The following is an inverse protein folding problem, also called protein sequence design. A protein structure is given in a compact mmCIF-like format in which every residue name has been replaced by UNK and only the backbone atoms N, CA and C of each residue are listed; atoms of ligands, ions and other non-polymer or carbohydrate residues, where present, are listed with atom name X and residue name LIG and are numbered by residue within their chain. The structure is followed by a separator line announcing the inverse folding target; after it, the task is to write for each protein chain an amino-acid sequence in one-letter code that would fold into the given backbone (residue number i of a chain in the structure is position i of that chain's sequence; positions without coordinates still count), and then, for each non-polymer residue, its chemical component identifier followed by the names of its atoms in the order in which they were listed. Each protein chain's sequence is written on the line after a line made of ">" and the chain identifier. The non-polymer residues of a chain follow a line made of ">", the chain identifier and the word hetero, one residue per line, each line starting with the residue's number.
data_IF_092995359160
#
_entry.id   IF_092995359160
#
_cell.length_a   1.000
_cell.length_b   1.000
_cell.length_c   1.000
_cell.angle_alpha   90.00
_cell.angle_beta   90.00
_cell.angle_gamma   90.00
#
_symmetry.space_group_name_H-M   'P 1'
#
loop_
_entity.id
_entity.type
_entity.pdbx_description
1 polymer ?
#
# COMPACT_ATOMS: atom_id res chain seq x y z
N UNK A 1 13.86 -27.63 13.54
CA UNK A 1 14.56 -26.10 13.26
C UNK A 1 13.80 -25.73 13.88
N UNK A 2 13.73 -24.82 14.93
CA UNK A 2 12.85 -23.59 14.86
C UNK A 2 13.51 -22.55 14.23
N UNK A 3 12.61 -22.22 13.87
CA UNK A 3 13.01 -20.64 12.45
C UNK A 3 12.31 -19.37 13.06
N UNK A 4 13.61 -19.10 13.90
CA UNK A 4 13.53 -17.82 14.42
C UNK A 4 13.74 -16.39 13.73
N UNK A 5 13.06 -15.61 14.17
CA UNK A 5 12.91 -14.15 13.50
C UNK A 5 14.07 -13.29 14.59
N UNK A 6 14.56 -12.45 13.93
CA UNK A 6 15.52 -11.51 14.31
C UNK A 6 14.86 -10.21 14.73
N UNK A 7 14.08 -10.15 16.29
CA UNK A 7 13.86 -8.79 16.64
C UNK A 7 14.81 -7.68 16.29
N UNK A 8 14.14 -6.87 15.83
CA UNK A 8 15.25 -5.42 15.33
C UNK A 8 14.32 -4.56 16.60
N UNK A 9 15.81 -3.74 17.55
CA UNK A 9 14.95 -3.14 18.49
C UNK A 9 16.52 -1.59 18.36
N UNK A 10 15.92 -0.68 19.33
CA UNK A 10 17.21 0.56 18.70
C UNK A 10 18.48 0.07 19.47
N UNK A 11 18.75 -0.47 20.49
CA UNK A 11 19.71 -1.25 20.94
C UNK A 11 20.90 -2.10 19.48
N UNK A 12 19.91 -2.97 18.99
CA UNK A 12 20.91 -3.70 17.91
C UNK A 12 20.58 -3.89 16.45
N UNK A 13 20.21 -1.93 16.29
CA UNK A 13 19.73 -1.90 14.97
C UNK A 13 21.11 -2.18 13.77
N UNK A 14 22.41 -1.66 14.54
CA UNK A 14 23.35 -1.42 13.85
C UNK A 14 24.06 -3.17 13.35
N UNK A 15 23.89 -3.70 14.79
CA UNK A 15 24.37 -5.19 14.05
C UNK A 15 23.82 -6.12 13.02
N UNK A 16 22.30 -6.10 13.59
CA UNK A 16 21.36 -6.45 12.65
C UNK A 16 21.34 -5.99 11.40
N UNK A 17 21.19 -4.49 10.85
CA UNK A 17 21.29 -4.00 9.73
C UNK A 17 23.22 -4.65 9.13
N UNK A 18 23.90 -4.69 9.24
CA UNK A 18 25.37 -5.35 8.95
C UNK A 18 25.00 -6.64 8.55
N UNK A 19 24.57 -7.27 9.23
CA UNK A 19 23.85 -9.09 8.96
C UNK A 19 23.10 -9.01 7.99
N UNK A 20 22.12 -8.35 7.74
CA UNK A 20 21.65 -7.95 6.36
C UNK A 20 22.32 -7.59 5.21
N UNK A 21 23.17 -6.89 5.34
CA UNK A 21 23.89 -6.24 4.38
C UNK A 21 24.82 -7.34 3.31
N UNK A 22 25.32 -8.26 4.95
CA UNK A 22 26.18 -9.66 4.39
C UNK A 22 25.31 -10.89 3.83
N UNK A 23 23.91 -10.82 4.57
CA UNK A 23 23.10 -11.70 3.92
C UNK A 23 22.84 -11.38 2.74
N UNK A 24 22.36 -10.51 2.35
CA UNK A 24 21.97 -9.82 0.57
C UNK A 24 23.06 -10.70 -0.54
N UNK A 25 24.03 -10.73 0.05
CA UNK A 25 25.10 -11.41 -1.17
C UNK A 25 25.13 -12.39 -1.34
N UNK A 26 24.55 -13.50 -0.69
CA UNK A 26 23.96 -14.82 -0.57
C UNK A 26 22.42 -15.32 -1.15
N UNK A 27 21.72 -14.70 -0.44
CA UNK A 27 20.28 -14.34 -0.33
C UNK A 27 19.65 -13.02 -1.36
N UNK A 28 20.21 -12.60 -2.67
CA UNK A 28 19.40 -11.87 -3.16
C UNK A 28 17.89 -11.18 -3.12
N UNK A 29 17.20 -12.55 -2.62
CA UNK A 29 15.72 -12.43 -2.94
C UNK A 29 15.12 -11.94 -1.49
N UNK A 30 15.03 -10.47 -1.73
CA UNK A 30 14.00 -9.87 -0.78
C UNK A 30 12.48 -9.65 -0.83
N UNK A 31 12.19 -10.31 0.16
CA UNK A 31 11.00 -10.29 0.50
C UNK A 31 10.29 -9.22 1.73
N UNK A 32 9.21 -8.87 1.88
CA UNK A 32 8.96 -7.53 2.69
C UNK A 32 7.57 -7.69 2.96
N UNK A 33 7.14 -7.26 4.18
CA UNK A 33 5.80 -6.66 4.86
C UNK A 33 5.63 -5.56 5.41
N UNK A 34 5.06 -4.61 5.62
CA UNK A 34 4.67 -3.23 7.18
C UNK A 34 3.69 -3.53 7.02
N UNK A 35 3.98 -3.49 8.55
CA UNK A 35 3.05 -3.41 9.72
C UNK A 35 2.52 -1.75 9.88
N UNK A 36 1.47 -1.30 9.72
CA UNK A 36 0.90 0.37 9.69
C UNK A 36 -0.36 0.19 10.68
N UNK A 37 -0.49 1.20 10.94
CA UNK A 37 -2.07 1.60 11.89
C UNK A 37 -3.09 1.71 10.27
N UNK A 38 -3.96 1.01 9.99
CA UNK A 38 -5.00 1.06 8.99
C UNK A 38 -6.51 1.88 9.82
N UNK A 39 -6.56 3.14 8.82
CA UNK A 39 -7.82 3.55 8.77
C UNK A 39 -8.94 3.55 8.67
N UNK A 40 -8.97 2.97 7.70
CA UNK A 40 -9.94 1.90 7.00
C UNK A 40 -10.26 0.69 7.00
N UNK A 41 -11.65 0.79 8.34
CA UNK A 41 -12.22 -0.57 8.20
C UNK A 41 -12.74 -0.90 7.41
N UNK A 42 -13.78 0.33 6.99
CA UNK A 42 -15.13 -0.31 6.23
C UNK A 42 -15.62 0.31 4.74
N UNK A 43 -14.67 1.77 4.53
CA UNK A 43 -15.21 2.42 3.27
C UNK A 43 -14.58 1.98 2.23
N UNK A 44 -13.14 2.21 1.39
CA UNK A 44 -13.02 2.55 -0.01
C UNK A 44 -11.84 0.87 0.14
N UNK A 45 -11.76 0.38 -0.88
CA UNK A 45 -10.68 -0.84 -1.01
C UNK A 45 -9.75 0.45 -2.01
N UNK A 46 -8.90 0.54 -2.09
CA UNK A 46 -7.92 1.17 -3.18
C UNK A 46 -8.00 0.71 -4.61
N UNK A 47 -7.88 -1.05 -4.58
CA UNK A 47 -8.02 -1.56 -6.00
C UNK A 47 -9.22 -1.34 -6.15
N UNK A 48 -10.64 -1.03 -6.02
CA UNK A 48 -11.61 -0.76 -6.40
C UNK A 48 -11.30 0.85 -7.36
N UNK A 49 -10.87 1.68 -6.91
CA UNK A 49 -10.76 2.73 -7.18
C UNK A 49 -9.80 2.88 -8.82
N UNK A 50 -10.03 4.01 -9.41
CA UNK A 50 -9.11 3.92 -10.93
C UNK A 50 -7.79 4.56 -10.29
N UNK A 51 -6.90 4.00 -10.77
CA UNK A 51 -5.30 3.93 -10.33
C UNK A 51 -5.33 5.38 -10.20
N UNK A 52 -5.22 6.26 -10.57
CA UNK A 52 -4.87 7.93 -10.29
C UNK A 52 -5.29 8.12 -8.86
N UNK A 53 -7.21 7.18 -8.38
CA UNK A 53 -7.61 7.98 -7.05
C UNK A 53 -6.66 7.09 -6.13
N UNK A 54 -6.56 5.93 -6.57
CA UNK A 54 -5.84 4.57 -5.52
C UNK A 54 -4.61 4.91 -5.26
N UNK A 55 -3.77 5.94 -6.40
CA UNK A 55 -2.58 5.84 -5.56
C UNK A 55 -2.20 7.50 -4.88
N UNK A 56 -3.80 8.32 -5.37
CA UNK A 56 -3.86 9.30 -4.41
C UNK A 56 -3.92 8.91 -2.95
N UNK A 57 -4.63 8.20 -2.77
CA UNK A 57 -5.52 7.54 -1.57
C UNK A 57 -4.01 6.91 -0.55
N UNK A 58 -3.45 6.30 -1.20
CA UNK A 58 -2.19 5.40 -0.67
C UNK A 58 -1.30 6.57 -0.11
N UNK A 59 -1.15 7.71 -1.35
CA UNK A 59 -0.08 8.98 -1.03
C UNK A 59 -0.83 9.74 0.42
N UNK A 60 -2.11 9.84 0.69
CA UNK A 60 -2.92 10.34 1.32
C UNK A 60 -2.42 9.80 3.14
N UNK A 61 -2.88 8.46 2.97
CA UNK A 61 -2.79 7.53 3.82
C UNK A 61 -1.43 7.61 4.54
N UNK A 62 -0.21 7.37 3.55
CA UNK A 62 0.66 7.28 4.02
C UNK A 62 1.72 8.14 4.62
N UNK A 63 1.69 9.18 3.85
CA UNK A 63 1.85 10.77 4.21
C UNK A 63 1.77 11.02 5.96
N UNK A 64 0.59 10.95 6.10
CA UNK A 64 0.03 11.20 7.87
C UNK A 64 0.03 10.06 8.87
N UNK A 65 0.79 8.34 8.38
CA UNK A 65 0.83 7.55 9.13
C UNK A 65 2.32 7.11 9.08
N UNK A 66 2.60 6.33 10.75
CA UNK A 66 4.06 5.83 10.29
C UNK A 66 4.52 4.41 10.28
N UNK A 67 5.23 3.68 10.39
CA UNK A 67 4.92 2.32 9.83
C UNK A 67 5.80 1.94 11.40
N UNK A 68 5.16 0.74 11.67
CA UNK A 68 5.19 0.45 13.21
C UNK A 68 6.51 -0.89 13.37
N UNK A 69 5.95 -1.52 11.89
CA UNK A 69 7.11 -3.07 11.76
C UNK A 69 7.65 -3.02 10.22
N UNK A 70 8.38 -3.13 10.22
CA UNK A 70 8.95 -4.00 8.83
C UNK A 70 9.56 -5.22 9.06
N UNK A 71 8.82 -5.82 8.14
CA UNK A 71 9.74 -7.42 7.89
C UNK A 71 10.66 -7.56 6.42
N UNK A 72 12.09 -8.21 6.45
CA UNK A 72 12.69 -8.67 5.80
C UNK A 72 12.64 -9.96 5.70
N UNK A 73 12.58 -10.82 4.26
CA UNK A 73 13.39 -12.01 4.74
C UNK A 73 13.87 -11.83 3.56
N UNK A 74 15.69 -12.70 3.74
CA UNK A 74 16.40 -12.90 2.48
C UNK A 74 16.11 -14.64 2.30
N UNK A 75 16.40 -14.19 1.17
CA UNK A 75 16.07 -15.94 0.62
C UNK A 75 17.53 -16.13 -0.78
N UNK A 76 17.45 -16.98 -1.22
CA UNK A 76 18.03 -17.50 -2.48
C UNK A 76 17.46 -18.30 -3.54
N UNK A 77 18.35 -18.24 -4.98
CA UNK A 77 17.35 -18.57 -5.66
C UNK A 77 16.61 -20.07 -6.13
N UNK A 78 16.85 -20.52 -4.56
CA UNK A 78 16.41 -22.08 -4.24
C UNK A 78 15.30 -22.47 -3.38
N UNK A 79 14.90 -20.82 -2.84
CA UNK A 79 14.18 -20.68 -1.61
C UNK A 79 14.71 -21.08 -0.56
N UNK A 80 16.01 -21.26 0.06
CA UNK A 80 16.50 -21.46 1.08
C UNK A 80 16.61 -19.68 1.79
N UNK A 81 16.26 -20.29 2.81
CA UNK A 81 16.17 -18.71 3.84
C UNK A 81 17.61 -18.21 4.39
N UNK A 82 18.17 -17.35 4.66
CA UNK A 82 18.81 -16.86 5.13
C UNK A 82 18.39 -16.06 5.98
N UNK A 83 18.00 -15.78 6.54
CA UNK A 83 17.15 -14.44 7.62
C UNK A 83 15.95 -13.77 7.73
N UNK A 84 15.27 -13.54 8.54
CA UNK A 84 14.24 -12.89 8.62
C UNK A 84 14.40 -11.95 10.08
N UNK A 85 14.20 -10.90 9.16
CA UNK A 85 14.18 -9.44 10.11
C UNK A 85 13.06 -8.59 10.40
N UNK A 86 12.47 -8.53 11.77
CA UNK A 86 11.43 -7.55 12.07
C UNK A 86 11.98 -6.55 12.85
N UNK A 87 11.86 -5.48 11.86
CA UNK A 87 12.37 -4.10 12.23
C UNK A 87 10.70 -3.54 13.25
N UNK A 88 10.92 -3.14 14.83
CA UNK A 88 10.26 -2.12 15.63
C UNK A 88 10.44 -0.91 15.37
N UNK A 89 9.73 -0.35 14.72
CA UNK A 89 9.83 1.63 14.89
C UNK A 89 9.55 1.73 16.14
N UNK A 90 10.19 3.05 16.73
CA UNK A 90 9.54 3.63 17.48
C UNK A 90 8.21 4.22 17.23
N UNK A 91 6.42 4.12 17.88
CA UNK A 91 5.33 4.82 17.71
C UNK A 91 5.17 5.30 19.17
N UNK A 92 4.23 6.42 18.79
CA UNK A 92 3.87 6.97 19.76
C UNK A 92 2.58 7.40 19.81
N UNK A 93 1.62 6.58 20.12
CA UNK A 93 0.01 6.93 19.95
C UNK A 93 0.05 8.20 20.82
N UNK A 94 0.40 8.65 21.57
CA UNK A 94 -0.20 10.14 22.00
C UNK A 94 0.29 11.09 20.67
N UNK A 95 1.90 11.20 20.61
CA UNK A 95 2.44 11.73 19.22
C UNK A 95 1.58 11.97 18.18
N UNK A 96 0.90 10.58 17.48
CA UNK A 96 0.65 10.52 16.38
C UNK A 96 -0.84 10.93 16.53
N UNK A 97 -2.13 11.28 17.93
CA UNK A 97 -2.80 11.80 18.31
C UNK A 97 -2.54 13.03 18.00
N UNK A 98 -1.78 14.01 18.49
CA UNK A 98 -1.50 15.15 18.57
C UNK A 98 -1.18 15.51 16.89
N UNK A 99 -0.64 15.17 16.47
CA UNK A 99 0.02 15.48 14.82
C UNK A 99 -1.05 15.58 14.45
N UNK A 100 -2.81 14.44 14.21
CA UNK A 100 -3.83 14.26 13.01
C UNK A 100 -4.40 15.40 13.79
N UNK A 101 -4.75 15.81 14.90
CA UNK A 101 -5.70 16.54 15.32
C UNK A 101 -7.14 16.08 15.08
N UNK A 102 -7.35 14.69 14.60
CA UNK A 102 -8.73 14.23 14.92
C UNK A 102 -8.85 12.86 15.90
N UNK A 103 -9.45 13.08 16.49
CA UNK A 103 -10.07 11.92 17.50
C UNK A 103 -10.21 10.42 16.73
N UNK A 104 -11.23 10.92 15.49
CA UNK A 104 -11.35 9.11 15.27
C UNK A 104 -9.93 8.55 14.34
N UNK A 105 -9.29 9.59 14.12
CA UNK A 105 -7.65 8.65 13.69
C UNK A 105 -7.14 8.11 15.04
N UNK A 106 -7.10 8.81 15.80
CA UNK A 106 -6.80 7.91 16.89
C UNK A 106 -7.49 6.63 18.08
N UNK A 107 -8.50 6.33 17.92
CA UNK A 107 -9.48 5.68 17.71
C UNK A 107 -9.18 4.30 17.06
N UNK A 108 -8.76 4.82 15.68
CA UNK A 108 -8.54 3.94 14.80
C UNK A 108 -6.98 2.82 14.95
N UNK A 109 -6.15 4.09 16.01
CA UNK A 109 -4.74 3.56 15.66
C UNK A 109 -4.96 2.29 16.59
N UNK A 110 -5.48 2.80 18.27
CA UNK A 110 -6.07 1.77 18.90
C UNK A 110 -6.75 0.40 18.93
N UNK A 111 -7.93 1.03 18.14
CA UNK A 111 -8.40 -0.24 17.48
C UNK A 111 -7.51 -1.20 16.74
N UNK A 112 -6.63 -0.69 15.83
CA UNK A 112 -5.71 -1.20 15.35
C UNK A 112 -4.80 -2.29 15.96
N UNK A 113 -4.65 -1.56 17.14
CA UNK A 113 -3.76 -2.30 18.07
C UNK A 113 -4.39 -3.20 19.04
N UNK A 114 -5.85 -3.32 18.97
CA UNK A 114 -6.64 -4.46 19.82
C UNK A 114 -7.07 -5.60 18.92
N UNK A 115 -7.62 -5.12 17.95
CA UNK A 115 -7.47 -6.17 16.59
C UNK A 115 -6.23 -7.04 16.44
N UNK A 116 -5.15 -6.55 16.55
CA UNK A 116 -4.21 -7.26 15.86
C UNK A 116 -3.60 -8.13 17.44
N UNK A 117 -3.94 -7.94 18.55
CA UNK A 117 -3.50 -8.47 19.85
C UNK A 117 -1.98 -8.77 20.64
N UNK A 118 -1.23 -8.02 19.25
CA UNK A 118 -0.19 -8.32 19.68
C UNK A 118 1.36 -7.45 19.55
N UNK A 119 0.68 -5.84 19.38
CA UNK A 119 1.30 -4.68 19.31
C UNK A 119 1.64 -4.42 21.06
N UNK A 120 2.80 -4.10 21.09
CA UNK A 120 3.67 -4.15 22.40
C UNK A 120 3.72 -2.62 22.37
N UNK A 121 2.89 -1.49 22.39
CA UNK A 121 2.67 -0.26 22.48
C UNK A 121 3.78 0.49 23.15
N UNK A 122 3.65 0.30 24.63
CA UNK A 122 4.67 1.46 25.58
C UNK A 122 6.40 0.62 25.21
N UNK A 123 6.33 -0.81 24.47
CA UNK A 123 7.94 -1.10 24.12
C UNK A 123 8.34 -0.29 22.67
N UNK A 124 6.82 -0.20 21.62
CA UNK A 124 7.63 0.62 20.58
C UNK A 124 7.79 1.93 20.92
N UNK A 125 7.29 2.32 21.91
CA UNK A 125 7.78 3.95 22.31
C UNK A 125 8.84 4.16 22.76
N UNK A 126 9.63 3.00 23.90
CA UNK A 126 10.65 3.06 24.93
C UNK A 126 11.74 2.89 23.84
N UNK A 127 11.51 1.56 23.05
CA UNK A 127 12.60 0.66 22.72
C UNK A 127 12.37 0.82 21.21
N UNK A 128 11.81 1.08 20.73
CA UNK A 128 11.54 1.52 19.11
C UNK A 128 12.53 1.66 18.57
N UNK A 129 13.07 1.54 17.54
CA UNK A 129 14.06 2.39 16.67
C UNK A 129 13.14 3.44 16.04
N UNK A 130 14.24 4.38 16.09
CA UNK A 130 14.04 5.67 15.57
C UNK A 130 13.80 5.51 14.27
N UNK A 131 12.44 5.89 13.33
CA UNK A 131 12.72 6.06 12.31
C UNK A 131 13.30 6.97 11.36
N UNK A 132 13.67 7.99 12.08
CA UNK A 132 15.03 8.88 10.97
C UNK A 132 16.54 7.93 10.85
N UNK A 133 16.74 7.55 12.29
CA UNK A 133 18.07 6.62 11.97
C UNK A 133 17.87 5.29 11.35
N UNK A 134 16.48 4.62 11.15
CA UNK A 134 16.60 3.84 10.43
C UNK A 134 16.23 3.95 8.78
N UNK A 135 15.98 4.91 8.44
CA UNK A 135 15.60 5.84 6.96
C UNK A 135 17.09 6.06 6.32
N UNK A 136 18.13 6.46 7.02
CA UNK A 136 19.52 7.03 7.00
C UNK A 136 19.95 5.88 6.80
N UNK A 137 20.72 4.86 7.85
CA UNK A 137 21.26 3.88 7.41
C UNK A 137 20.78 2.66 6.76
N UNK A 138 18.99 2.59 6.25
CA UNK A 138 18.88 1.44 5.43
C UNK A 138 18.89 2.60 4.05
N UNK A 139 18.77 3.23 3.90
CA UNK A 139 19.41 3.77 2.66
C UNK A 139 20.54 4.25 2.60
N UNK A 140 21.61 3.98 3.38
CA UNK A 140 23.06 3.75 3.27
C UNK A 140 23.26 2.29 2.57
N UNK A 141 22.79 1.26 3.19
CA UNK A 141 22.83 0.07 2.67
C UNK A 141 22.29 -0.52 1.91
N UNK A 142 21.20 0.53 0.81
CA UNK A 142 20.57 0.01 -0.12
C UNK A 142 21.67 0.42 -1.43
N UNK A 143 22.10 1.80 -0.91
CA UNK A 143 23.26 2.59 -1.49
C UNK A 143 24.57 1.77 -2.06
N UNK A 144 24.80 1.07 -0.95
CA UNK A 144 26.04 0.36 -0.82
C UNK A 144 25.94 -0.86 -1.63
N UNK A 145 24.62 -1.39 -1.18
CA UNK A 145 24.70 -3.34 -2.05
C UNK A 145 24.36 -2.63 -3.97
N UNK A 146 23.77 -1.85 -4.20
CA UNK A 146 23.96 -0.64 -5.58
C UNK A 146 25.39 -0.62 -6.13
N UNK A 147 26.14 -0.12 -5.32
CA UNK A 147 28.02 0.20 -5.61
C UNK A 147 28.27 -1.27 -5.73
N UNK A 148 28.17 -1.97 -4.89
CA UNK A 148 28.78 -3.39 -4.83
C UNK A 148 27.94 -4.34 -6.38
N UNK A 149 27.27 -3.50 -6.87
CA UNK A 149 26.78 -4.36 -8.16
C UNK A 149 25.11 -5.63 -7.63
N UNK A 150 24.48 -5.43 -6.37
CA UNK A 150 24.03 -6.39 -5.57
C UNK A 150 22.76 -6.33 -6.06
N UNK A 151 22.11 -7.32 -7.06
CA UNK A 151 20.93 -7.65 -7.73
C UNK A 151 20.13 -8.33 -7.03
N UNK A 152 19.10 -7.43 -5.78
CA UNK A 152 18.31 -7.58 -5.44
C UNK A 152 16.67 -8.05 -6.03
N UNK A 153 16.62 -9.00 -5.54
CA UNK A 153 15.12 -9.02 -6.17
C UNK A 153 14.32 -8.73 -5.25
N UNK A 154 13.06 -7.55 -5.01
CA UNK A 154 12.00 -7.59 -4.41
C UNK A 154 10.65 -8.47 -4.67
N UNK A 155 10.49 -9.09 -3.42
CA UNK A 155 8.99 -9.54 -3.21
C UNK A 155 8.44 -9.11 -2.20
N UNK A 156 6.84 -8.82 -2.91
CA UNK A 156 5.50 -8.63 -1.91
C UNK A 156 4.39 -9.27 -2.03
N UNK A 157 3.23 -9.34 -0.85
CA UNK A 157 2.44 -9.63 -1.27
C UNK A 157 1.09 -8.60 -0.99
N UNK A 158 0.45 -8.26 -2.32
CA UNK A 158 -0.64 -7.01 -1.96
C UNK A 158 0.51 -5.88 -1.60
N UNK A 159 1.67 -5.45 -2.06
CA UNK A 159 2.71 -4.75 -1.60
C UNK A 159 2.50 -3.54 -2.19
N UNK A 160 1.73 -2.69 -2.57
CA UNK A 160 1.22 -1.27 -2.90
C UNK A 160 1.63 -0.58 -1.76
N UNK A 161 1.28 -0.89 -0.36
CA UNK A 161 1.48 0.24 0.92
C UNK A 161 2.87 -0.07 1.30
N UNK A 162 3.08 -1.85 1.39
CA UNK A 162 4.97 -1.97 1.45
C UNK A 162 6.19 -0.75 1.08
N UNK A 163 5.48 -0.77 -0.36
CA UNK A 163 6.61 -0.06 -1.19
C UNK A 163 6.22 1.05 -1.02
N UNK A 164 5.01 1.79 -0.94
CA UNK A 164 4.64 2.81 -0.52
C UNK A 164 5.58 3.76 0.64
N UNK A 165 5.58 2.89 1.89
CA UNK A 165 6.48 3.10 2.93
C UNK A 165 7.41 3.06 2.98
N UNK A 166 8.15 2.31 1.87
CA UNK A 166 9.46 2.03 1.45
C UNK A 166 10.19 3.37 0.87
N UNK A 167 9.30 3.66 -0.37
CA UNK A 167 9.62 5.16 -1.02
C UNK A 167 9.41 6.18 0.37
N UNK A 168 8.48 6.15 0.93
CA UNK A 168 8.38 6.99 2.03
C UNK A 168 9.71 7.22 2.60
N UNK A 169 10.45 5.98 3.67
CA UNK A 169 11.63 6.43 3.90
C UNK A 169 13.08 6.65 2.94
N UNK A 170 13.06 6.45 1.46
CA UNK A 170 14.32 6.86 1.08
C UNK A 170 13.99 7.92 0.85
N UNK A 171 12.82 8.67 0.50
CA UNK A 171 12.96 10.29 0.27
C UNK A 171 12.86 11.28 1.01
N UNK A 172 14.08 12.19 0.57
CA UNK A 172 14.86 12.95 1.37
C UNK A 172 14.03 13.84 2.27
N UNK A 173 12.93 13.80 2.22
CA UNK A 173 11.47 14.76 2.85
C UNK A 173 10.81 14.14 3.58
N UNK A 174 10.97 12.46 3.78
CA UNK A 174 10.00 11.60 4.80
C UNK A 174 8.50 11.66 4.04
N UNK A 175 8.27 11.92 3.06
CA UNK A 175 7.02 11.94 2.32
C UNK A 175 7.34 11.67 0.84
N UNK A 176 6.14 11.16 0.47
CA UNK A 176 5.72 10.31 -1.06
C UNK A 176 5.64 11.30 -1.93
N UNK A 177 6.42 10.83 -3.11
CA UNK A 177 6.15 12.18 -4.42
C UNK A 177 4.60 12.13 -4.68
N UNK A 178 4.55 13.68 -5.00
CA UNK A 178 3.18 14.40 -5.02
C UNK A 178 2.72 13.66 -6.17
N UNK A 179 3.35 13.16 -7.51
CA UNK A 179 2.51 12.25 -8.96
C UNK A 179 2.74 10.97 -8.70
N UNK A 180 1.95 10.16 -9.35
CA UNK A 180 2.24 8.69 -9.29
C UNK A 180 3.05 8.22 -10.28
N UNK A 181 3.47 8.95 -11.73
CA UNK A 181 5.04 9.00 -12.40
C UNK A 181 5.94 9.03 -11.01
N UNK A 182 6.62 9.99 -10.55
CA UNK A 182 7.41 10.35 -9.73
C UNK A 182 7.18 9.18 -8.65
N UNK A 183 6.39 9.08 -8.34
CA UNK A 183 6.09 7.43 -7.84
C UNK A 183 7.01 6.30 -8.09
N UNK A 184 6.78 6.06 -9.26
CA UNK A 184 6.98 4.67 -10.06
C UNK A 184 8.28 5.40 -10.31
N UNK A 185 9.02 6.33 -10.55
CA UNK A 185 10.18 6.89 -10.88
C UNK A 185 11.48 6.50 -9.63
N UNK A 186 10.73 6.67 -8.41
CA UNK A 186 11.30 6.34 -7.48
C UNK A 186 11.45 4.76 -7.48
N UNK A 187 10.37 4.26 -6.81
CA UNK A 187 10.53 2.48 -7.26
C UNK A 187 11.57 2.09 -7.95
N UNK A 188 11.01 2.85 -9.24
CA UNK A 188 11.87 1.83 -10.43
C UNK A 188 13.78 2.09 -10.21
N UNK A 189 13.60 3.42 -9.72
CA UNK A 189 15.63 3.52 -9.30
C UNK A 189 15.89 3.02 -7.82
N UNK A 190 15.37 2.73 -7.33
CA UNK A 190 15.74 2.59 -5.55
C UNK A 190 15.40 0.50 -6.04
N UNK A 191 13.84 0.38 -6.20
CA UNK A 191 13.51 -1.06 -6.29
C UNK A 191 13.81 -2.19 -7.36
N UNK A 192 14.44 -1.23 -8.49
CA UNK A 192 14.06 -1.80 -9.92
C UNK A 192 12.59 -2.30 -10.34
N UNK A 193 12.41 -3.75 -10.73
CA UNK A 193 11.38 -4.27 -10.81
C UNK A 193 10.82 -5.49 -9.40
N UNK A 194 9.59 -4.95 -9.14
CA UNK A 194 8.97 -5.21 -7.74
C UNK A 194 8.20 -6.69 -8.07
N UNK A 195 8.41 -7.72 -7.83
CA UNK A 195 7.29 -8.64 -7.84
C UNK A 195 6.50 -8.87 -6.57
N UNK A 196 4.75 -8.51 -6.69
CA UNK A 196 3.74 -8.62 -6.26
C UNK A 196 3.66 -10.24 -6.23
N UNK A 197 3.50 -11.31 -5.38
CA UNK A 197 2.68 -12.66 -5.66
C UNK A 197 1.37 -12.68 -6.04
N UNK A 198 0.45 -11.70 -5.22
CA UNK A 198 -0.71 -11.56 -5.10
C UNK A 198 -1.23 -11.53 -6.77
N UNK A 199 -0.66 -10.84 -7.32
CA UNK A 199 -0.46 -10.55 -9.09
C UNK A 199 -0.40 -11.97 -9.78
N UNK A 200 1.36 -12.24 -9.07
CA UNK A 200 1.44 -13.66 -10.21
C UNK A 200 0.51 -14.86 -9.42
N UNK A 201 -0.33 -14.43 -8.74
CA UNK A 201 -1.27 -15.93 -8.01
C UNK A 201 -2.29 -15.94 -8.81
N UNK A 202 -3.41 -14.61 -9.50
CA UNK A 202 -4.10 -14.12 -10.10
C UNK A 202 -3.79 -14.37 -11.38
N UNK A 203 -2.83 -15.02 -11.85
CA UNK A 203 -2.40 -14.98 -13.36
C UNK A 203 -1.86 -16.72 -13.59
N UNK A 204 -1.68 -17.07 -12.56
CA UNK A 204 -1.24 -18.76 -12.32
C UNK A 204 -2.31 -19.81 -12.41
N UNK A 205 -2.08 -20.63 -13.34
CA UNK A 205 -3.25 -21.69 -13.66
C UNK A 205 -3.77 -22.15 -12.34
N UNK A 206 -4.39 -22.50 -11.97
CA UNK A 206 -5.38 -23.20 -10.76
C UNK A 206 -5.42 -22.48 -9.75
N UNK A 207 -5.37 -20.95 -9.99
CA UNK A 207 -5.09 -19.66 -8.51
C UNK A 207 -5.52 -18.33 -9.03
N UNK A 208 -5.98 -18.76 -9.90
CA UNK A 208 -6.42 -17.11 -10.77
C UNK A 208 -7.95 -16.65 -10.01
N UNK A 209 -8.67 -17.66 -9.46
CA UNK A 209 -9.49 -17.48 -8.46
C UNK A 209 -9.33 -17.36 -7.39
N UNK A 210 -8.33 -17.01 -7.12
CA UNK A 210 -8.01 -16.40 -5.70
C UNK A 210 -7.15 -15.50 -5.42
N UNK A 211 -7.79 -14.61 -6.41
CA UNK A 211 -7.38 -13.04 -5.93
C UNK A 211 -8.15 -12.70 -5.30
N UNK A 212 -9.55 -13.05 -5.04
CA UNK A 212 -10.26 -12.74 -3.80
C UNK A 212 -9.80 -13.60 -2.33
N UNK A 213 -8.66 -13.91 -2.26
CA UNK A 213 -7.81 -15.13 -1.50
C UNK A 213 -7.33 -13.70 -0.55
N UNK A 214 -7.46 -13.54 1.21
CA UNK A 214 -6.18 -13.12 1.95
C UNK A 214 -5.41 -14.19 2.17
N UNK A 215 -4.57 -13.82 2.91
CA UNK A 215 -2.98 -14.21 3.03
C UNK A 215 -3.12 -16.33 3.73
N UNK A 216 -3.98 -16.01 4.51
CA UNK A 216 -4.09 -17.45 4.99
C UNK A 216 -4.80 -18.48 3.98
N UNK A 217 -5.92 -17.76 3.24
CA UNK A 217 -6.13 -18.65 2.26
C UNK A 217 -5.57 -18.81 1.18
N UNK A 218 -4.95 -18.33 0.88
CA UNK A 218 -3.30 -18.68 -0.44
C UNK A 218 -2.38 -19.19 0.41
N UNK A 219 -2.02 -19.64 1.75
CA UNK A 219 -1.27 -20.39 2.51
C UNK A 219 -1.68 -21.98 2.50
N UNK A 220 -3.03 -22.49 2.75
CA UNK A 220 -3.79 -23.40 2.64
C UNK A 220 -3.65 -23.56 1.11
N UNK A 221 -3.88 -23.13 0.11
CA UNK A 221 -3.87 -23.29 -1.38
C UNK A 221 -2.82 -23.79 -1.81
N UNK A 222 -1.73 -23.01 -1.53
CA UNK A 222 -0.16 -23.57 -1.73
C UNK A 222 0.35 -24.83 -0.40
N UNK A 223 0.00 -24.88 0.27
CA UNK A 223 -0.22 -26.22 1.47
C UNK A 223 1.48 -25.40 1.94
N UNK A 224 1.02 -24.33 2.22
CA UNK A 224 2.38 -23.23 3.19
C UNK A 224 2.03 -23.28 4.33
N UNK A 225 2.63 -23.61 5.45
CA UNK A 225 2.72 -22.93 6.94
C UNK A 225 3.02 -21.86 7.15
N UNK A 226 2.58 -20.97 7.83
CA UNK A 226 3.12 -20.29 8.47
C UNK A 226 4.10 -20.38 9.29
N UNK A 227 5.16 -19.77 9.42
CA UNK A 227 5.79 -19.89 10.45
C UNK A 227 5.78 -18.32 11.51
N UNK A 228 5.49 -18.48 12.47
CA UNK A 228 5.46 -17.12 13.42
C UNK A 228 4.22 -16.87 13.81
N UNK A 229 3.89 -15.65 14.62
CA UNK A 229 2.60 -14.84 14.52
C UNK A 229 1.82 -14.64 13.74
N UNK A 230 0.49 -14.57 13.13
CA UNK A 230 -0.15 -13.65 12.36
C UNK A 230 0.17 -12.17 12.59
N UNK A 231 0.12 -11.21 11.50
CA UNK A 231 -0.03 -10.30 11.71
C UNK A 231 1.01 -9.57 12.08
N UNK A 232 2.41 -10.27 12.49
CA UNK A 232 3.55 -9.89 12.02
C UNK A 232 4.20 -9.27 11.21
N UNK A 233 5.00 -8.32 10.81
CA UNK A 233 5.51 -8.03 9.45
C UNK A 233 6.89 -8.92 9.03
N UNK A 234 7.67 -9.86 10.72
CA UNK A 234 8.69 -10.67 10.21
C UNK A 234 8.11 -11.95 9.42
N UNK A 235 6.94 -12.69 9.98
CA UNK A 235 6.34 -13.44 9.91
C UNK A 235 5.50 -13.77 8.22
N UNK A 236 4.95 -12.22 8.53
CA UNK A 236 4.58 -12.31 7.23
C UNK A 236 5.44 -12.35 6.01
N UNK A 237 6.42 -11.45 6.13
CA UNK A 237 7.44 -11.36 5.17
C UNK A 237 8.53 -12.74 4.70
N UNK A 238 8.47 -13.83 5.28
CA UNK A 238 8.43 -15.24 5.32
C UNK A 238 7.56 -15.69 4.47
N UNK A 239 6.14 -15.76 4.97
CA UNK A 239 5.56 -16.37 4.24
C UNK A 239 5.41 -15.84 2.83
N UNK A 240 5.34 -14.25 2.81
CA UNK A 240 5.42 -14.09 1.02
C UNK A 240 6.16 -14.88 0.42
N UNK A 241 7.71 -15.14 1.23
CA UNK A 241 8.93 -15.65 0.91
C UNK A 241 8.68 -17.34 0.23
N UNK A 242 7.53 -17.57 1.22
CA UNK A 242 7.30 -19.01 1.11
C UNK A 242 6.30 -19.07 -0.26
N UNK A 243 5.61 -18.40 -0.21
CA UNK A 243 4.26 -18.57 -1.16
C UNK A 243 5.41 -18.37 -2.73
N UNK A 244 6.20 -17.29 -2.78
CA UNK A 244 7.07 -17.01 -4.18
C UNK A 244 7.52 -18.25 -4.41
N UNK A 245 8.63 -18.90 -3.44
CA UNK A 245 9.33 -20.31 -3.77
C UNK A 245 8.26 -21.28 -3.98
N UNK A 246 7.33 -21.48 -3.54
CA UNK A 246 5.96 -22.86 -3.88
C UNK A 246 5.78 -22.77 -5.42
N UNK A 247 5.40 -21.04 -5.58
CA UNK A 247 4.50 -20.76 -6.92
C UNK A 247 6.03 -21.32 -7.85
N UNK A 248 6.90 -20.41 -7.58
CA UNK A 248 8.12 -20.80 -8.62
C UNK A 248 8.70 -22.36 -9.32
N UNK A 249 8.37 -23.16 -8.06
CA UNK A 249 8.83 -24.54 -7.84
C UNK A 249 7.52 -25.08 -9.02
N UNK A 250 6.66 -24.64 -8.75
CA UNK A 250 4.92 -25.45 -9.17
C UNK A 250 4.99 -24.75 -10.25
N UNK A 251 5.00 -23.73 -10.82
CA UNK A 251 4.71 -23.20 -12.13
C UNK A 251 5.97 -23.11 -13.06
N UNK A 252 6.82 -22.54 -12.46
CA UNK A 252 8.12 -22.06 -13.43
C UNK A 252 9.12 -22.90 -13.75
N UNK A 253 9.82 -23.87 -12.52
CA UNK A 253 10.76 -24.78 -13.25
C UNK A 253 10.00 -25.95 -13.67
N UNK A 254 8.86 -26.02 -14.41
CA UNK A 254 8.05 -27.23 -14.60
C UNK A 254 7.92 -26.34 -16.37
N UNK A 255 7.74 -25.26 -16.35
CA UNK A 255 7.80 -24.40 -17.49
C UNK A 255 6.61 -24.56 -18.39
N UNK A 256 5.18 -23.91 -16.97
CA UNK A 256 3.87 -24.44 -17.05
C UNK A 256 3.42 -23.03 -17.60
N UNK A 257 3.34 -22.80 -18.37
CA UNK A 257 2.99 -21.33 -18.94
C UNK A 257 2.61 -19.79 -18.38
N UNK A 258 3.39 -19.89 -16.98
CA UNK A 258 3.89 -18.49 -16.26
C UNK A 258 4.77 -18.46 -16.33
N UNK A 259 6.09 -17.15 -16.84
CA UNK A 259 7.00 -16.34 -16.78
C UNK A 259 6.74 -15.33 -15.34
N UNK A 260 7.83 -15.62 -14.91
CA UNK A 260 7.80 -14.47 -13.86
C UNK A 260 8.19 -13.22 -14.39
N UNK A 261 8.95 -12.57 -15.27
CA UNK A 261 9.69 -12.14 -16.09
C UNK A 261 8.28 -11.19 -16.43
N UNK A 262 7.33 -11.36 -16.96
CA UNK A 262 5.47 -10.91 -17.30
C UNK A 262 4.97 -9.75 -16.54
N UNK A 263 5.42 -10.40 -14.75
CA UNK A 263 4.83 -10.07 -14.06
C UNK A 263 5.46 -9.13 -12.97
N UNK A 264 6.96 -8.91 -13.36
CA UNK A 264 7.81 -8.26 -12.64
C UNK A 264 7.19 -6.65 -13.11
N UNK A 265 7.08 -5.52 -11.64
CA UNK A 265 7.11 -4.47 -11.61
C UNK A 265 5.12 -4.43 -11.80
N UNK A 266 4.36 -5.37 -11.67
CA UNK A 266 3.09 -4.66 -11.31
C UNK A 266 3.21 -5.30 -9.67
N UNK A 267 2.41 -4.38 -9.06
CA UNK A 267 2.06 -4.06 -7.86
C UNK A 267 0.26 -4.53 -7.80
N UNK A 268 -0.33 -5.44 -7.26
CA UNK A 268 -1.63 -5.41 -6.34
C UNK A 268 -2.64 -4.43 -6.31
N UNK A 269 -3.25 -3.46 -7.72
CA UNK A 269 -4.06 -2.63 -6.98
C UNK A 269 -3.51 -1.49 -8.15
N UNK A 270 -2.77 -1.75 -8.83
CA UNK A 270 -2.57 -0.46 -10.03
C UNK A 270 -1.83 -1.49 -11.18
N UNK A 271 -1.82 -0.87 -12.48
CA UNK A 271 -2.38 -1.59 -13.74
C UNK A 271 -1.20 -0.62 -14.29
N UNK A 272 -0.18 0.21 -13.88
CA UNK A 272 1.09 0.57 -14.63
C UNK A 272 2.26 -0.42 -13.88
N UNK A 273 2.59 -0.93 -15.15
CA UNK A 273 3.74 -1.76 -14.74
C UNK A 273 5.37 -0.65 -14.15
N UNK A 274 6.06 -0.61 -13.15
CA UNK A 274 7.21 -0.48 -12.71
C UNK A 274 8.22 -1.04 -13.56
N UNK A 275 8.95 -0.49 -14.24
CA UNK A 275 10.04 -0.17 -14.83
C UNK A 275 11.44 0.13 -13.87
N UNK A 276 12.55 -0.94 -14.40
CA UNK A 276 14.39 -0.50 -13.70
C UNK A 276 14.22 1.05 -14.93
N UNK A 277 15.04 1.79 -13.62
CA UNK A 277 15.43 2.81 -14.44
C UNK A 277 16.66 2.71 -15.44
N UNK A 278 16.90 2.77 -16.44
CA UNK A 278 18.29 2.23 -16.68
C UNK A 278 19.01 3.71 -16.28
N UNK A 279 20.49 3.65 -15.66
CA UNK A 279 21.39 4.22 -15.24
C UNK A 279 21.76 5.11 -16.55
N UNK A 280 21.14 6.38 -17.02
CA UNK A 280 21.75 6.93 -18.18
C UNK A 280 23.26 7.66 -17.40
N UNK A 281 24.45 7.17 -17.84
CA UNK A 281 25.24 8.06 -18.29
C UNK A 281 25.38 9.81 -18.06
N UNK A 282 26.01 10.71 -17.25
CA UNK A 282 25.96 12.49 -17.06
C UNK A 282 25.93 12.55 -18.38
N UNK A 283 25.13 13.12 -18.84
CA UNK A 283 25.23 13.54 -20.74
C UNK A 283 24.20 14.29 -20.21
N UNK A 284 23.77 15.51 -20.49
CA UNK A 284 22.49 16.58 -20.90
C UNK A 284 21.91 16.51 -22.15
N UNK A 285 20.61 15.70 -22.02
CA UNK A 285 19.63 16.32 -23.19
C UNK A 285 18.23 16.02 -22.99
N UNK A 286 17.74 17.21 -22.58
CA UNK A 286 16.28 17.31 -22.72
C UNK A 286 16.04 16.25 -23.26
N UNK A 287 14.83 15.66 -23.08
CA UNK A 287 13.39 14.69 -23.79
C UNK A 287 13.78 13.40 -23.21
N UNK A 288 13.30 13.11 -22.48
CA UNK A 288 13.11 11.49 -21.92
C UNK A 288 11.92 11.18 -22.26
N UNK A 289 11.69 10.01 -23.03
CA UNK A 289 10.65 9.43 -23.29
C UNK A 289 10.09 8.71 -22.50
N UNK A 290 8.89 9.12 -21.94
CA UNK A 290 8.19 8.27 -21.21
C UNK A 290 7.19 7.48 -22.19
N UNK A 291 7.86 6.02 -21.99
CA UNK A 291 6.60 5.03 -22.83
C UNK A 291 5.36 5.01 -21.77
N UNK A 292 4.46 5.57 -21.69
CA UNK A 292 2.96 5.44 -22.04
C UNK A 292 3.44 4.15 -22.52
N UNK A 293 2.17 3.18 -21.65
CA UNK A 293 2.06 1.80 -21.73
C UNK A 293 1.29 1.41 -23.30
N UNK A 294 1.16 2.36 -24.03
CA UNK A 294 0.95 1.58 -25.71
C UNK A 294 2.04 1.16 -26.20
N UNK A 295 3.28 1.57 -26.31
CA UNK A 295 4.17 0.52 -26.46
C UNK A 295 5.39 -0.67 -26.09
N UNK A 296 4.49 -1.18 -24.67
CA UNK A 296 4.59 -2.48 -24.35
C UNK A 296 3.78 -3.52 -24.69
N UNK A 297 4.21 -4.29 -25.94
CA UNK A 297 3.69 -5.08 -26.78
C UNK A 297 3.86 -6.33 -25.74
N UNK A 298 3.24 -6.60 -24.63
CA UNK A 298 2.91 -8.08 -23.97
C UNK A 298 2.02 -8.59 -24.63
N UNK A 299 2.30 -9.80 -25.32
CA UNK A 299 1.34 -10.64 -26.06
C UNK A 299 0.54 -11.42 -24.77
N UNK A 300 -0.73 -10.63 -24.86
CA UNK A 300 -1.86 -11.57 -23.83
C UNK A 300 -2.39 -10.13 -22.41
N UNK A 301 -1.88 -8.88 -23.12
CA UNK A 301 -3.44 -7.74 -22.59
C UNK A 301 -4.60 -8.09 -23.36
N UNK A 302 -5.30 -8.74 -23.37
CA UNK A 302 -6.61 -8.94 -23.94
C UNK A 302 -7.66 -8.87 -23.08
N UNK A 303 -7.82 -7.29 -22.64
CA UNK A 303 -8.91 -6.81 -21.78
C UNK A 303 -9.95 -7.36 -22.61
N UNK A 304 -10.94 -7.50 -22.02
CA UNK A 304 -12.44 -7.13 -21.82
C UNK A 304 -12.98 -6.14 -22.22
N UNK A 305 -13.20 -5.15 -23.27
CA UNK A 305 -13.72 -3.61 -23.29
C UNK A 305 -15.16 -3.67 -22.69
N UNK A 306 -15.31 -3.11 -22.19
CA UNK A 306 -16.61 -2.58 -21.25
C UNK A 306 -16.31 -0.77 -20.72
N UNK A 307 -16.83 -0.04 -21.73
CA UNK A 307 -16.29 1.60 -21.57
C UNK A 307 -17.74 2.07 -20.96
N UNK A 308 -17.64 2.17 -19.51
CA UNK A 308 -18.06 3.34 -19.13
C UNK A 308 -17.52 4.61 -19.02
N UNK A 309 -18.08 5.21 -20.23
CA UNK A 309 -17.45 6.78 -21.33
C UNK A 309 -16.94 6.72 -22.26
N UNK A 310 -17.61 6.77 -23.72
CA UNK A 310 -16.48 7.23 -24.52
C UNK A 310 -16.18 8.57 -24.31
N UNK A 311 -14.69 8.67 -24.53
CA UNK A 311 -14.00 9.81 -24.54
C UNK A 311 -14.10 10.09 -26.20
N UNK A 312 -14.44 11.24 -26.90
CA UNK A 312 -14.33 11.59 -28.14
C UNK A 312 -13.37 12.79 -28.19
N UNK A 313 -11.85 11.83 -29.02
CA UNK A 313 -10.94 12.67 -29.17
C UNK A 313 -11.00 13.86 -30.26
N UNK A 314 -11.50 15.06 -29.93
CA UNK A 314 -11.58 16.62 -30.18
C UNK A 314 -12.23 17.55 -29.15
N UNK A 315 -10.93 18.56 -29.26
CA UNK A 315 -11.19 19.69 -28.32
C UNK A 315 -11.28 19.86 -26.72
N UNK A 316 -10.33 20.10 -25.94
CA UNK A 316 -9.68 20.50 -25.01
C UNK A 316 -11.10 20.45 -23.62
N UNK A 317 -10.42 19.51 -22.49
CA UNK A 317 -10.83 18.88 -21.41
C UNK A 317 -11.91 20.48 -20.60
N UNK A 318 -13.28 20.17 -20.55
CA UNK A 318 -14.10 21.13 -19.74
C UNK A 318 -14.99 20.08 -19.51
N UNK A 319 -15.44 18.96 -18.23
CA UNK A 319 -16.73 18.30 -17.75
C UNK A 319 -17.75 19.36 -17.51
N UNK A 320 -18.41 19.30 -17.47
CA UNK A 320 -20.09 20.06 -17.59
C UNK A 320 -21.26 19.14 -17.13
N UNK A 321 -21.45 19.77 -16.26
CA UNK A 321 -22.97 18.87 -15.76
C UNK A 321 -23.99 18.79 -16.38
N UNK A 322 -24.52 17.44 -17.13
CA UNK A 322 -25.56 17.36 -18.23
C UNK A 322 -26.47 17.96 -17.61
N UNK A 323 -27.36 18.13 -16.38
CA UNK A 323 -28.72 18.90 -16.18
C UNK A 323 -28.67 20.07 -16.90
N UNK A 324 -27.56 20.60 -16.04
CA UNK A 324 -27.97 22.07 -16.53
C UNK A 324 -26.57 22.86 -16.58
N UNK A 325 -25.07 22.35 -17.11
CA UNK A 325 -24.41 22.69 -18.55
C UNK A 325 -23.12 23.41 -17.22
N UNK A 326 -23.11 23.34 -15.70
CA UNK A 326 -22.17 24.08 -15.28
C UNK A 326 -20.70 23.20 -15.00
N UNK A 327 -19.75 23.97 -14.50
CA UNK A 327 -18.24 23.29 -15.14
C UNK A 327 -18.31 22.51 -13.22
N UNK A 328 -17.33 21.56 -13.61
CA UNK A 328 -17.43 20.87 -12.14
C UNK A 328 -15.71 21.50 -11.69
N UNK A 329 -15.46 21.95 -10.52
CA UNK A 329 -13.76 22.00 -10.06
C UNK A 329 -13.37 21.12 -9.07
N UNK A 330 -11.80 20.86 -9.42
CA UNK A 330 -11.56 19.57 -8.57
C UNK A 330 -11.86 19.30 -6.67
N UNK A 331 -11.77 20.28 -5.91
CA UNK A 331 -11.93 20.76 -4.51
C UNK A 331 -13.75 19.95 -3.89
N UNK A 332 -14.56 19.98 -4.58
CA UNK A 332 -15.92 19.42 -3.83
C UNK A 332 -15.73 17.94 -3.79
N UNK A 333 -15.25 16.84 -4.07
CA UNK A 333 -15.27 15.55 -4.46
C UNK A 333 -15.36 15.03 -2.64
N UNK A 334 -14.86 16.16 -1.56
CA UNK A 334 -14.82 15.68 -0.13
C UNK A 334 -16.45 16.38 0.92
N UNK A 335 -16.92 17.05 0.38
CA UNK A 335 -17.83 18.26 1.13
C UNK A 335 -19.33 17.09 0.99
N UNK A 336 -19.44 15.61 0.44
CA UNK A 336 -20.17 15.12 0.28
C UNK A 336 -21.22 14.42 1.62
N UNK A 337 -19.96 13.99 2.31
CA UNK A 337 -20.34 13.19 3.75
C UNK A 337 -19.98 14.04 5.20
N UNK A 338 -21.50 15.19 5.14
CA UNK A 338 -22.14 15.47 6.16
C UNK A 338 -23.75 15.36 5.89
N UNK A 339 -23.99 14.66 6.95
CA UNK A 339 -25.88 14.62 7.03
C UNK A 339 -26.52 15.64 6.95
N UNK A 340 -26.51 16.62 6.19
CA UNK A 340 -28.12 17.58 6.53
C UNK A 340 -28.35 17.38 5.05
N UNK A 341 -29.29 17.49 4.60
CA UNK A 341 -30.23 17.80 3.33
C UNK A 341 -30.25 19.52 3.91
N UNK A 342 -29.79 20.47 2.44
CA UNK A 342 -30.42 21.85 2.22
C UNK A 342 -30.96 21.47 0.73
N UNK A 343 -32.68 21.76 0.97
CA UNK A 343 -32.71 21.95 -0.72
C UNK A 343 -32.07 23.43 -1.74
N UNK A 344 -31.73 22.91 -2.42
CA UNK A 344 -30.72 23.68 -3.21
C UNK A 344 -31.84 24.83 -3.72
N UNK A 345 -32.10 25.85 -3.33
CA UNK A 345 -32.66 27.38 -3.41
C UNK A 345 -31.56 27.37 -4.69
N UNK A 346 -32.40 27.17 -6.63
CA UNK A 346 -31.62 27.67 -7.73
C UNK A 346 -31.98 29.12 -7.58
N UNK A 347 -30.84 30.27 -7.66
CA UNK A 347 -31.24 31.01 -7.84
C UNK A 347 -31.71 31.61 -9.26
N UNK A 348 -32.96 31.63 -9.58
CA UNK A 348 -33.44 32.45 -10.72
C UNK A 348 -34.51 31.52 -11.42
N UNK A 349 -36.23 31.59 -11.31
CA UNK A 349 -37.02 31.46 -12.27
C UNK A 349 -37.14 30.21 -13.16
N UNK A 350 -37.65 28.91 -12.93
CA UNK A 350 -38.12 28.03 -13.81
C UNK A 350 -39.21 27.07 -13.11
N UNK A 351 -40.54 27.79 -13.74
CA UNK A 351 -41.97 26.87 -13.65
C UNK A 351 -42.02 25.75 -14.37
N UNK A 352 -41.67 25.19 -13.45
CA UNK A 352 -42.11 23.72 -14.51
C UNK A 352 -42.83 22.46 -14.16
N UNK A 353 -43.97 22.00 -13.23
CA UNK A 353 -44.50 20.90 -12.57
C UNK A 353 -44.25 19.83 -13.74
N UNK A 354 -43.46 18.63 -12.52
CA UNK A 354 -43.76 17.72 -12.91
C UNK A 354 -44.11 16.90 -11.88
N UNK A 355 -45.25 15.83 -11.62
CA UNK A 355 -45.70 15.35 -10.86
C UNK A 355 -45.49 13.78 -9.81
N UNK A 356 -45.89 14.02 -8.67
CA UNK A 356 -45.34 12.89 -7.31
C UNK A 356 -46.22 11.63 -7.69
N UNK A 357 -45.30 10.56 -7.60
CA UNK A 357 -45.76 9.07 -7.02
C UNK A 357 -44.54 8.40 -5.95
N UNK A 358 -45.26 8.86 -4.55
CA UNK A 358 -45.05 8.10 -3.62
C UNK A 358 -45.40 6.66 -3.40
N UNK A 359 -43.86 5.90 -3.10
CA UNK A 359 -44.01 4.70 -2.36
C UNK A 359 -43.64 4.73 -1.19
N UNK A 360 -44.32 4.62 -0.07
CA UNK A 360 -44.10 4.36 1.29
C UNK A 360 -42.82 4.09 1.78
N UNK A 361 -41.86 4.37 2.39
CA UNK A 361 -41.34 3.65 3.51
C UNK A 361 -41.73 3.59 4.67
N UNK A 362 -41.80 2.73 5.82
CA UNK A 362 -42.01 3.40 6.92
C UNK A 362 -40.57 3.64 7.81
N UNK A 363 -40.43 4.69 8.52
CA UNK A 363 -39.53 4.64 9.41
C UNK A 363 -39.74 4.47 10.70
N UNK A 364 -39.30 3.82 11.21
CA UNK A 364 -38.87 3.46 12.68
C UNK A 364 -38.11 4.76 13.54
N UNK A 365 -38.68 5.02 14.44
CA UNK A 365 -38.12 5.93 15.20
C UNK A 365 -37.16 5.21 16.31
N UNK A 366 -35.69 5.28 16.42
CA UNK A 366 -35.45 4.70 18.04
C UNK A 366 -35.70 6.45 18.94
N UNK A 367 -35.71 5.98 20.30
CA UNK A 367 -36.11 7.02 21.63
C UNK A 367 -34.84 7.98 21.69
N UNK A 368 -35.55 9.46 22.01
CA UNK A 368 -34.42 10.36 22.57
C UNK A 368 -34.47 10.47 23.97
N UNK A 369 -33.25 9.98 24.02
CA UNK A 369 -32.70 9.67 25.56
C UNK A 369 -32.23 11.33 25.87
N UNK A 370 -33.07 11.89 26.80
CA UNK A 370 -32.72 13.41 27.52
C UNK A 370 -31.83 13.08 28.84
N UNK A 371 -30.18 13.17 28.42
CA UNK A 371 -30.02 13.48 29.85
C UNK A 371 -29.25 14.99 30.16
N UNK A 372 -30.21 15.13 30.96
CA UNK A 372 -30.35 16.41 32.29
C UNK A 372 -28.74 16.81 32.03
N UNK A 373 -28.69 18.26 31.97
CA UNK A 373 -27.91 19.13 32.69
C UNK A 373 -28.19 18.78 34.41
N UNK A 374 -26.57 18.69 35.23
CA UNK A 374 -26.63 19.46 36.29
C UNK A 374 -24.85 18.65 36.64
N UNK A 375 -24.33 19.52 36.45
CA UNK A 375 -23.10 19.96 37.37
C UNK A 375 -22.15 20.53 37.49
N UNK A 376 -22.15 21.20 38.56
CA UNK A 376 -21.27 22.35 38.25
C UNK A 376 -19.74 22.41 38.89
N UNK A 377 -18.52 22.92 38.47
CA UNK A 377 -17.32 22.53 38.87
C UNK A 377 -17.09 24.20 39.21
N UNK A 378 -16.59 24.53 40.45
CA UNK A 378 -16.45 25.70 40.65
C UNK A 378 -14.51 26.12 40.39
N UNK A 379 -14.08 27.28 40.06
CA UNK A 379 -12.42 27.53 39.40
C UNK A 379 -11.92 27.26 40.50
N UNK A 380 -10.52 26.92 40.88
CA UNK A 380 -9.80 27.45 40.98
C UNK A 380 -8.51 26.45 40.76
#
# INVERSE_FOLDING_TARGET
>A
MVFAFRQVWRHNLVSELADLETAIHLFPILSIDVQHPHFNKDAIKPTSLPQQACLYLVSYLVNRTQMLQLGITAADGEGNIGGTWQFNLRYSVWEAAVATKEEEHTSAIIDFGTDRGDIEWERLESEGIDPRQFAGLFTGLLGRAKQQQQQIEWITYKGLYDVAYLVKLVTKDGQLPQTGKEFFRVVGRVFGAVVDVKCLAGHSPGLANTTAFRREELAKELGVRRRGKAHQAGSNSLLTNLFFTKMKRRFWKKKLSVDQESHKGFLWGINCRVCPVPEKISGNVGGVVVEHGDNCRCAGCSFPEQPLFRCDHRLSCSCRCRSCGSRLVPEQLFSRYRGYHPAICCDGNCAGRLPVRARRFVVYQPPVILMRRDFIVPCC
#
